data_IF_041183971901
#
_entry.id   IF_041183971901
#
_cell.length_a   1.000
_cell.length_b   1.000
_cell.length_c   1.000
_cell.angle_alpha   90.00
_cell.angle_beta   90.00
_cell.angle_gamma   90.00
#
_symmetry.space_group_name_H-M   'P 1'
#
loop_
_entity.id
_entity.type
_entity.pdbx_description
1 polymer ?
#
# COMPACT_ATOMS: atom_id res chain seq x y z
N UNK A 1 -5.53 -13.77 -26.62
CA UNK A 1 -5.43 -13.16 -25.19
C UNK A 1 -4.48 -13.00 -24.26
N UNK A 2 -3.69 -12.89 -24.23
CA UNK A 2 -2.41 -13.46 -23.76
C UNK A 2 -2.33 -12.39 -22.04
N UNK A 3 -3.43 -11.34 -22.17
CA UNK A 3 -3.70 -10.25 -20.93
C UNK A 3 -4.63 -11.06 -19.58
N UNK A 4 -5.23 -12.26 -19.80
CA UNK A 4 -5.97 -13.72 -18.94
C UNK A 4 -4.88 -14.13 -18.56
N UNK A 5 -4.44 -13.88 -16.89
CA UNK A 5 -3.57 -15.46 -15.89
C UNK A 5 -4.85 -16.43 -16.69
N UNK A 6 -4.50 -17.51 -17.43
CA UNK A 6 -4.66 -18.97 -17.73
C UNK A 6 -4.69 -20.41 -17.04
N UNK A 7 -3.32 -19.58 -15.79
CA UNK A 7 -3.63 -20.76 -14.80
C UNK A 7 -2.94 -20.54 -13.77
N UNK A 8 -3.06 -20.68 -12.04
CA UNK A 8 -2.36 -20.06 -11.34
C UNK A 8 -2.11 -21.66 -10.51
N UNK A 9 -0.70 -21.89 -10.20
CA UNK A 9 -0.07 -22.61 -9.22
C UNK A 9 -0.37 -21.74 -7.87
N UNK A 10 -0.78 -23.08 -7.16
CA UNK A 10 -0.79 -22.82 -5.42
C UNK A 10 0.33 -23.88 -4.94
N UNK A 11 1.44 -24.07 -3.91
CA UNK A 11 2.26 -24.56 -3.54
C UNK A 11 2.54 -24.56 -2.26
N UNK A 12 2.62 -25.95 -1.53
CA UNK A 12 3.28 -25.68 -0.08
C UNK A 12 4.96 -26.40 -0.32
N UNK A 13 5.53 -25.82 0.40
CA UNK A 13 7.13 -25.76 0.12
C UNK A 13 7.73 -26.23 1.76
N UNK A 14 9.04 -27.40 1.47
CA UNK A 14 9.32 -27.73 3.18
C UNK A 14 10.74 -26.25 3.40
N UNK A 15 10.37 -26.03 4.50
CA UNK A 15 11.58 -24.60 4.78
C UNK A 15 12.95 -24.88 4.10
N UNK A 16 13.31 -25.61 4.86
CA UNK A 16 14.94 -25.91 4.45
C UNK A 16 15.26 -26.48 3.49
N UNK A 17 14.99 -27.22 2.82
CA UNK A 17 14.98 -27.85 1.19
C UNK A 17 14.68 -27.31 -0.03
N UNK A 18 13.43 -26.13 0.17
CA UNK A 18 12.64 -25.60 -0.68
C UNK A 18 11.75 -26.58 -1.99
N UNK A 19 11.53 -27.93 -1.64
CA UNK A 19 11.05 -28.73 -2.09
C UNK A 19 9.82 -28.80 -1.90
N UNK A 20 8.91 -28.33 -2.97
CA UNK A 20 7.36 -28.32 -3.10
C UNK A 20 6.75 -30.08 -2.63
N UNK A 21 6.16 -30.06 -1.78
CA UNK A 21 5.06 -30.97 -1.36
C UNK A 21 3.76 -31.62 -1.85
N UNK A 22 3.70 -29.93 -2.02
CA UNK A 22 1.99 -30.04 -2.25
C UNK A 22 2.08 -28.78 -3.69
N UNK A 23 1.31 -29.54 -5.07
CA UNK A 23 0.86 -28.41 -5.87
C UNK A 23 -0.40 -28.71 -6.75
N UNK A 24 -0.93 -27.36 -6.78
CA UNK A 24 -2.21 -27.32 -6.88
C UNK A 24 -2.35 -26.65 -7.85
N UNK A 25 -2.71 -26.70 -9.37
CA UNK A 25 -3.39 -25.74 -10.63
C UNK A 25 -4.43 -25.40 -10.18
N UNK A 26 -4.95 -24.33 -10.15
CA UNK A 26 -5.99 -23.62 -10.19
C UNK A 26 -6.30 -22.23 -11.56
N UNK A 27 -7.63 -22.18 -11.68
CA UNK A 27 -8.20 -21.08 -12.47
C UNK A 27 -7.19 -19.80 -12.42
N UNK A 28 -7.00 -18.99 -13.49
CA UNK A 28 -6.78 -17.81 -13.38
C UNK A 28 -7.27 -16.70 -12.56
N UNK A 29 -8.82 -16.97 -12.57
CA UNK A 29 -9.33 -16.29 -11.70
C UNK A 29 -9.72 -16.46 -10.49
N UNK A 30 -8.96 -17.22 -9.61
CA UNK A 30 -9.03 -17.96 -8.53
C UNK A 30 -8.63 -16.62 -7.44
N UNK A 31 -9.17 -16.54 -6.59
CA UNK A 31 -8.61 -15.01 -5.78
C UNK A 31 -8.09 -16.04 -4.30
N UNK A 32 -6.81 -15.58 -4.50
CA UNK A 32 -5.60 -16.37 -3.20
C UNK A 32 -6.31 -16.22 -1.52
N UNK A 33 -6.96 -15.29 -1.30
CA UNK A 33 -8.07 -14.53 -0.59
C UNK A 33 -8.76 -16.14 0.20
N UNK A 34 -9.23 -17.08 -1.03
CA UNK A 34 -9.98 -17.95 -0.83
C UNK A 34 -9.53 -19.40 -0.86
N UNK A 35 -8.62 -19.60 -1.80
CA UNK A 35 -8.13 -20.68 -2.27
C UNK A 35 -7.12 -21.44 -0.77
N UNK A 36 -6.37 -20.22 -0.37
CA UNK A 36 -5.34 -21.09 0.44
C UNK A 36 -5.84 -21.40 1.77
N UNK A 37 -7.12 -20.90 2.53
CA UNK A 37 -7.82 -22.25 3.63
C UNK A 37 -8.27 -23.79 2.77
N UNK A 38 -8.80 -23.67 1.38
CA UNK A 38 -9.26 -25.20 1.05
C UNK A 38 -7.58 -25.87 0.73
N UNK A 39 -6.39 -25.33 0.33
CA UNK A 39 -5.27 -25.99 -0.63
C UNK A 39 -4.63 -26.22 1.30
N UNK A 40 -4.65 -25.67 2.53
CA UNK A 40 -3.90 -26.13 3.75
C UNK A 40 -4.87 -27.24 3.96
N UNK A 41 -5.95 -27.38 4.11
CA UNK A 41 -7.03 -28.43 4.62
C UNK A 41 -6.83 -30.09 3.91
N UNK A 42 -7.15 -29.62 2.43
CA UNK A 42 -6.52 -30.37 1.79
C UNK A 42 -5.19 -31.27 1.97
N UNK A 43 -4.24 -30.45 1.88
CA UNK A 43 -2.83 -31.11 2.40
C UNK A 43 -3.25 -31.60 3.72
N UNK A 44 -3.66 -30.83 4.56
CA UNK A 44 -3.49 -31.45 6.27
C UNK A 44 -4.42 -32.84 6.52
N UNK A 45 -5.43 -32.66 5.31
CA UNK A 45 -6.19 -34.45 5.64
C UNK A 45 -5.02 -35.49 4.49
N UNK A 46 -4.15 -35.19 4.13
CA UNK A 46 -3.50 -36.33 3.06
C UNK A 46 -2.52 -36.22 3.68
N UNK A 47 -1.60 -35.39 5.26
CA UNK A 47 -0.65 -36.13 5.45
C UNK A 47 -0.85 -36.79 7.08
N UNK A 48 -0.69 -38.07 6.93
CA UNK A 48 -0.98 -38.93 8.26
C UNK A 48 0.31 -39.01 9.19
N UNK A 49 0.16 -38.86 9.91
CA UNK A 49 0.67 -38.75 11.34
C UNK A 49 2.33 -37.71 11.35
N UNK A 50 2.07 -36.59 10.92
CA UNK A 50 2.97 -35.38 10.98
C UNK A 50 2.90 -34.85 12.75
N UNK A 51 4.02 -34.35 12.85
CA UNK A 51 3.45 -33.23 14.63
C UNK A 51 2.54 -32.67 14.17
N UNK A 52 1.62 -32.26 15.07
CA UNK A 52 0.94 -31.42 15.23
C UNK A 52 1.19 -30.37 15.74
N UNK A 53 1.27 -29.04 16.33
CA UNK A 53 0.20 -28.42 14.99
C UNK A 53 1.95 -28.11 13.94
N UNK A 54 1.65 -27.84 12.83
CA UNK A 54 2.77 -27.62 11.89
C UNK A 54 2.59 -26.06 11.86
N UNK A 55 3.81 -25.36 11.65
CA UNK A 55 3.86 -24.08 11.12
C UNK A 55 3.98 -23.60 9.55
N UNK A 56 3.09 -22.94 9.17
CA UNK A 56 3.45 -22.17 8.00
C UNK A 56 3.27 -20.89 7.80
N UNK A 57 4.20 -20.74 7.07
CA UNK A 57 4.42 -19.26 6.71
C UNK A 57 3.77 -18.86 5.07
N UNK A 58 3.01 -18.15 4.69
CA UNK A 58 1.93 -17.94 3.90
C UNK A 58 2.11 -16.38 3.93
N UNK A 59 1.95 -15.39 1.94
CA UNK A 59 1.56 -14.12 2.41
C UNK A 59 0.36 -13.72 2.95
N UNK A 60 0.22 -12.46 2.69
CA UNK A 60 -0.94 -11.90 3.54
C UNK A 60 -2.25 -12.17 2.85
N UNK A 61 -2.48 -12.59 2.00
CA UNK A 61 -4.30 -13.30 1.90
C UNK A 61 -4.35 -14.30 2.48
N UNK A 62 -3.31 -15.12 3.12
CA UNK A 62 -3.98 -15.95 4.44
C UNK A 62 -4.31 -15.18 5.04
N UNK A 63 -4.43 -14.07 5.41
CA UNK A 63 -4.49 -12.82 6.83
C UNK A 63 -6.11 -12.21 6.48
N UNK A 64 -6.55 -13.26 6.55
CA UNK A 64 -8.70 -12.74 6.67
C UNK A 64 -8.90 -13.41 7.87
N UNK A 65 -10.63 -12.89 8.46
CA UNK A 65 -10.89 -13.23 9.59
C UNK A 65 -11.40 -14.62 9.56
N UNK A 66 -12.05 -14.62 7.98
CA UNK A 66 -11.94 -16.29 7.28
C UNK A 66 -11.39 -17.65 7.76
N UNK A 67 -10.30 -16.96 6.76
CA UNK A 67 -9.03 -17.82 6.91
C UNK A 67 -8.13 -18.39 8.10
N UNK A 68 -7.61 -17.20 8.68
CA UNK A 68 -7.76 -16.99 9.89
C UNK A 68 -8.44 -17.98 10.91
N UNK A 69 -9.50 -17.88 11.20
CA UNK A 69 -10.43 -18.51 12.04
C UNK A 69 -10.67 -20.04 11.67
N UNK A 70 -10.73 -20.32 10.58
CA UNK A 70 -11.00 -21.78 9.83
C UNK A 70 -9.89 -22.44 10.26
N UNK A 71 -8.00 -21.69 9.99
CA UNK A 71 -6.89 -22.95 10.41
C UNK A 71 -6.12 -22.89 11.68
N UNK A 72 -6.70 -21.52 12.38
CA UNK A 72 -6.37 -21.42 13.89
C UNK A 72 -6.94 -22.36 14.68
N UNK A 73 -6.18 -23.73 15.42
CA UNK A 73 -5.89 -24.60 15.71
C UNK A 73 -5.96 -25.83 15.02
N UNK A 74 -5.70 -25.69 13.81
CA UNK A 74 -5.29 -26.78 13.33
C UNK A 74 -3.76 -26.72 13.19
N UNK A 75 -3.30 -25.57 13.02
CA UNK A 75 -2.13 -25.10 12.54
C UNK A 75 -1.46 -24.04 12.95
N UNK A 76 0.10 -23.90 13.08
CA UNK A 76 0.20 -22.76 13.36
C UNK A 76 0.68 -21.62 12.10
N UNK A 77 0.68 -20.58 11.70
CA UNK A 77 1.01 -19.59 11.14
C UNK A 77 1.89 -18.76 11.38
N UNK A 78 2.53 -18.04 10.36
CA UNK A 78 3.05 -17.11 10.47
C UNK A 78 2.61 -16.10 9.01
N UNK A 79 2.01 -14.80 9.00
CA UNK A 79 1.86 -14.03 7.62
C UNK A 79 1.75 -12.91 7.77
N UNK A 80 2.11 -11.57 6.94
CA UNK A 80 1.92 -10.54 6.64
C UNK A 80 0.23 -9.76 7.34
N UNK A 81 0.26 -8.80 8.09
CA UNK A 81 -1.33 -8.60 8.12
C UNK A 81 -0.82 -7.29 7.27
N UNK A 82 -2.16 -6.98 6.32
CA UNK A 82 -2.41 -5.99 5.42
C UNK A 82 -2.41 -4.78 6.36
N UNK A 83 -2.09 -3.83 5.37
CA UNK A 83 -2.46 -2.30 5.96
C UNK A 83 -3.89 -1.80 5.99
N UNK A 84 -4.49 -2.41 5.04
CA UNK A 84 -6.09 -2.43 5.28
C UNK A 84 -6.79 -2.50 6.29
N UNK A 85 -6.01 -3.43 7.54
CA UNK A 85 -6.19 -3.64 8.25
C UNK A 85 -6.42 -2.82 9.38
N UNK A 86 -7.53 -1.86 9.83
CA UNK A 86 -7.07 -0.27 9.88
C UNK A 86 -6.51 -0.46 11.53
N UNK A 87 -6.21 -1.45 12.38
CA UNK A 87 -5.64 -1.57 13.83
C UNK A 87 -3.83 -1.23 13.59
N UNK A 88 -3.88 -1.48 11.69
CA UNK A 88 -2.21 -1.73 11.53
C UNK A 88 -1.73 -0.13 11.67
N UNK A 89 -2.72 0.79 11.00
CA UNK A 89 -2.78 2.22 10.59
C UNK A 89 -2.58 3.05 11.86
N UNK A 90 -3.28 2.64 13.43
CA UNK A 90 -2.95 3.53 14.52
C UNK A 90 -1.72 2.92 14.90
N UNK A 91 -1.22 1.68 14.70
CA UNK A 91 -0.37 1.03 15.51
C UNK A 91 0.82 1.64 14.86
N UNK A 92 1.11 1.42 13.63
CA UNK A 92 2.16 2.41 12.95
C UNK A 92 2.09 4.04 13.28
N UNK A 93 1.26 4.87 13.76
CA UNK A 93 1.26 6.31 13.89
C UNK A 93 1.77 6.41 15.31
N UNK A 94 1.04 5.43 16.16
CA UNK A 94 1.13 5.92 17.83
C UNK A 94 2.51 5.02 18.54
N UNK A 95 3.06 4.11 17.84
CA UNK A 95 3.76 3.42 18.28
C UNK A 95 5.40 4.16 17.57
N UNK A 96 6.33 4.91 18.94
CA UNK A 96 6.96 5.87 18.68
C UNK A 96 8.69 4.40 17.56
N UNK A 97 9.59 5.29 17.08
CA UNK A 97 10.40 4.39 16.40
C UNK A 97 11.26 3.90 17.57
N UNK A 98 11.82 4.85 18.93
CA UNK A 98 12.23 4.17 20.15
C UNK A 98 11.46 3.45 20.76
N UNK A 99 10.59 2.88 20.70
CA UNK A 99 9.79 1.60 21.23
C UNK A 99 10.25 0.59 20.47
N UNK A 100 10.79 0.62 18.78
CA UNK A 100 11.58 -0.39 18.52
C UNK A 100 13.10 -0.72 18.94
N UNK A 101 12.75 -2.11 19.28
CA UNK A 101 14.50 -2.94 19.83
C UNK A 101 14.93 -3.09 18.51
N UNK A 102 16.35 -3.13 18.33
CA UNK A 102 17.18 -3.26 17.33
C UNK A 102 16.90 -4.60 17.00
N UNK A 103 17.23 -5.74 15.23
CA UNK A 103 17.05 -6.32 15.07
C UNK A 103 18.73 -7.58 16.06
N UNK A 104 19.69 -6.35 16.27
CA UNK A 104 20.80 -6.92 16.58
C UNK A 104 21.62 -7.65 14.76
N UNK A 105 22.95 -8.06 15.15
CA UNK A 105 23.66 -8.83 13.90
C UNK A 105 22.78 -9.79 13.29
N UNK A 106 21.96 -10.48 13.63
CA UNK A 106 20.91 -11.70 12.95
C UNK A 106 19.59 -10.88 11.67
N UNK A 107 19.67 -9.89 11.76
CA UNK A 107 18.76 -8.59 11.22
C UNK A 107 19.10 -7.35 11.16
N UNK A 108 20.02 -7.07 10.09
CA UNK A 108 20.70 -5.82 10.01
C UNK A 108 19.76 -4.69 9.32
N UNK A 109 19.50 -3.52 9.85
CA UNK A 109 18.70 -2.60 9.51
C UNK A 109 17.44 -2.87 9.78
N UNK A 110 17.06 -3.97 10.70
CA UNK A 110 15.91 -4.11 11.27
C UNK A 110 15.62 -3.68 12.62
N UNK A 111 14.57 -2.75 12.47
CA UNK A 111 13.77 -2.94 14.08
C UNK A 111 12.58 -3.13 14.23
N UNK A 112 12.14 -3.51 15.66
CA UNK A 112 11.09 -4.34 15.83
C UNK A 112 10.67 -4.13 17.12
N UNK A 113 9.00 -4.48 17.71
CA UNK A 113 8.34 -4.38 18.52
C UNK A 113 7.41 -5.08 18.54
N UNK A 114 6.44 -5.57 19.53
CA UNK A 114 5.78 -7.14 19.59
C UNK A 114 4.34 -6.57 20.72
N UNK A 115 3.26 -6.75 20.00
CA UNK A 115 2.12 -6.50 20.91
C UNK A 115 1.22 -7.44 20.93
N UNK A 116 0.53 -7.92 21.53
CA UNK A 116 -0.75 -8.75 21.40
C UNK A 116 -1.94 -8.18 21.29
N UNK A 117 -2.59 -9.02 20.52
CA UNK A 117 -4.18 -8.49 19.75
C UNK A 117 -4.76 -9.58 19.48
N UNK A 118 -6.44 -9.25 19.15
CA UNK A 118 -7.42 -10.35 19.14
C UNK A 118 -7.65 -9.41 17.39
N UNK A 119 -7.65 -11.06 16.57
CA UNK A 119 -8.25 -10.62 15.53
C UNK A 119 -9.25 -11.89 14.85
N UNK A 120 -10.34 -11.36 14.56
CA UNK A 120 -11.23 -12.97 14.23
C UNK A 120 -11.61 -13.66 15.23
N UNK A 121 -11.60 -12.69 16.53
CA UNK A 121 -11.26 -14.08 17.67
C UNK A 121 -10.82 -14.73 18.19
N UNK A 122 -9.51 -14.38 17.00
CA UNK A 122 -8.08 -15.57 17.53
C UNK A 122 -7.09 -14.12 18.16
N UNK A 123 -6.26 -14.50 19.22
CA UNK A 123 -5.77 -14.00 20.03
C UNK A 123 -3.76 -14.69 19.71
N UNK A 124 -3.38 -13.08 19.00
CA UNK A 124 -2.30 -13.25 18.13
C UNK A 124 -1.04 -12.77 18.67
N UNK A 125 0.04 -12.93 18.05
CA UNK A 125 0.82 -12.01 18.54
C UNK A 125 1.16 -10.88 17.33
N UNK A 126 1.66 -10.24 17.45
CA UNK A 126 1.92 -9.12 16.14
C UNK A 126 3.12 -8.94 16.17
N UNK A 127 3.97 -8.81 15.27
CA UNK A 127 5.79 -8.11 15.40
C UNK A 127 5.36 -6.80 14.10
N UNK A 128 5.84 -5.33 14.84
CA UNK A 128 5.62 -4.46 14.23
C UNK A 128 7.38 -4.84 13.28
N UNK A 129 7.61 -4.18 12.30
CA UNK A 129 8.82 -4.25 11.78
C UNK A 129 9.16 -3.12 11.00
N UNK A 130 10.35 -2.37 11.77
CA UNK A 130 10.64 -1.45 11.25
C UNK A 130 12.18 -1.83 10.00
N UNK A 131 12.35 -1.91 8.55
CA UNK A 131 13.26 -2.15 7.71
C UNK A 131 13.45 -1.22 6.84
N UNK A 132 15.00 -0.55 6.96
CA UNK A 132 15.63 0.38 6.72
C UNK A 132 15.58 0.35 5.03
N UNK A 133 16.34 -1.20 4.52
CA UNK A 133 15.99 -1.20 3.45
C UNK A 133 14.46 -0.93 2.90
N UNK A 134 13.34 -1.63 3.25
CA UNK A 134 12.11 -1.05 2.91
C UNK A 134 11.82 0.52 2.79
N UNK A 135 12.28 1.13 3.62
CA UNK A 135 12.41 2.62 3.84
C UNK A 135 12.88 3.30 2.59
N UNK A 136 14.29 3.28 2.43
CA UNK A 136 15.16 3.57 1.45
C UNK A 136 14.60 3.14 0.52
N UNK A 137 13.62 2.26 -0.25
CA UNK A 137 13.44 1.60 -1.29
C UNK A 137 12.11 2.44 -1.53
N UNK A 138 11.00 2.66 -0.65
CA UNK A 138 9.80 3.19 -0.84
C UNK A 138 10.15 5.00 -0.51
N UNK A 139 11.28 5.39 -0.21
CA UNK A 139 10.93 6.60 -0.40
C UNK A 139 11.67 7.34 -1.75
N UNK A 140 12.42 6.25 -2.26
CA UNK A 140 12.86 6.23 -3.75
C UNK A 140 11.57 6.10 -4.58
N UNK A 141 10.33 5.46 -4.41
CA UNK A 141 9.16 5.25 -4.71
C UNK A 141 8.65 6.50 -5.18
N UNK A 142 8.19 6.90 -3.56
CA UNK A 142 7.37 7.97 -3.41
C UNK A 142 8.37 9.29 -4.07
N UNK A 143 9.70 9.91 -4.23
CA UNK A 143 10.06 10.58 -5.04
C UNK A 143 9.52 10.52 -6.27
N UNK A 144 9.42 9.88 -6.92
CA UNK A 144 9.14 9.48 -7.88
C UNK A 144 7.63 10.03 -8.61
N UNK A 145 6.44 9.50 -7.63
CA UNK A 145 5.37 9.34 -7.31
C UNK A 145 4.88 10.83 -6.86
N UNK A 146 5.92 11.83 -6.12
CA UNK A 146 5.78 13.05 -6.23
C UNK A 146 5.72 13.92 -7.29
N UNK A 147 7.05 13.44 -7.84
CA UNK A 147 7.84 14.04 -9.04
C UNK A 147 6.57 13.87 -10.38
N UNK A 148 6.08 12.52 -10.57
CA UNK A 148 4.81 12.36 -11.21
C UNK A 148 3.75 13.57 -11.50
N UNK A 149 3.34 13.42 -9.78
CA UNK A 149 2.21 14.19 -9.84
C UNK A 149 2.56 15.70 -9.77
N UNK A 150 3.95 16.65 -9.98
CA UNK A 150 4.19 17.90 -10.07
C UNK A 150 3.68 17.83 -11.84
N UNK A 151 4.29 17.02 -12.33
CA UNK A 151 4.23 17.09 -14.03
C UNK A 151 3.00 17.15 -14.11
N UNK A 152 2.32 16.66 -14.17
CA UNK A 152 0.92 16.30 -14.34
C UNK A 152 -0.13 17.27 -13.55
N UNK A 153 0.23 17.92 -12.71
CA UNK A 153 -0.27 19.28 -12.04
C UNK A 153 0.26 20.48 -12.81
N UNK A 154 1.31 20.76 -13.82
CA UNK A 154 2.12 21.75 -14.76
C UNK A 154 1.36 21.90 -15.52
N UNK A 155 0.63 20.35 -16.24
CA UNK A 155 0.13 20.11 -17.18
C UNK A 155 -1.74 20.40 -17.11
N UNK A 156 -1.70 20.36 -16.21
CA UNK A 156 -3.46 20.84 -15.80
C UNK A 156 -3.68 22.17 -15.38
N UNK A 157 -2.57 22.63 -14.86
CA UNK A 157 -2.85 24.11 -14.81
C UNK A 157 -2.54 25.18 -16.20
N UNK A 158 -1.25 24.23 -16.81
CA UNK A 158 -0.79 24.91 -18.09
C UNK A 158 -2.20 24.75 -19.24
N UNK A 159 -3.14 23.92 -19.07
CA UNK A 159 -4.54 23.82 -20.25
C UNK A 159 -5.93 24.71 -19.48
N UNK A 160 -5.88 24.93 -17.68
CA UNK A 160 -6.60 25.46 -16.94
C UNK A 160 -6.05 27.04 -17.46
N UNK A 161 -4.83 27.40 -17.54
CA UNK A 161 -4.57 28.70 -17.67
C UNK A 161 -5.07 29.43 -19.03
N UNK A 162 -4.90 28.25 -19.86
CA UNK A 162 -5.31 28.45 -21.36
C UNK A 162 -6.94 28.31 -21.63
N UNK A 163 -7.85 28.11 -20.91
CA UNK A 163 -9.00 27.92 -20.85
C UNK A 163 -9.78 29.52 -20.46
N UNK A 164 -11.37 29.76 -21.35
CA UNK A 164 -11.73 30.74 -20.68
C UNK A 164 -13.21 30.18 -20.19
N UNK A 165 -13.56 30.44 -19.42
CA UNK A 165 -14.56 30.19 -18.61
C UNK A 165 -15.70 31.29 -18.54
N UNK A 166 -17.10 30.47 -18.85
CA UNK A 166 -18.19 31.45 -19.10
C UNK A 166 -18.66 32.17 -17.55
N UNK A 167 -18.55 31.71 -16.45
CA UNK A 167 -18.59 32.48 -14.98
C UNK A 167 -17.09 32.28 -13.98
N UNK A 168 -16.97 33.47 -12.98
CA UNK A 168 -15.95 33.01 -12.20
C UNK A 168 -15.80 31.31 -11.12
N UNK A 169 -17.23 31.30 -11.05
CA UNK A 169 -17.18 29.98 -10.64
C UNK A 169 -16.91 28.84 -10.96
N UNK A 170 -16.99 28.61 -12.14
CA UNK A 170 -16.91 27.46 -12.85
C UNK A 170 -15.23 27.48 -12.96
N UNK A 171 -14.72 28.48 -13.12
CA UNK A 171 -13.33 28.26 -13.17
C UNK A 171 -12.41 28.39 -11.85
N UNK A 172 -13.26 28.80 -10.50
CA UNK A 172 -12.82 28.28 -9.56
C UNK A 172 -12.91 26.74 -9.16
N UNK A 173 -14.27 25.81 -9.80
CA UNK A 173 -14.42 24.64 -9.41
C UNK A 173 -13.85 24.23 -10.06
N UNK A 174 -13.67 24.09 -11.49
CA UNK A 174 -12.13 23.52 -12.24
C UNK A 174 -10.65 23.37 -11.52
N UNK A 175 -10.32 24.57 -11.20
CA UNK A 175 -9.22 24.59 -9.89
C UNK A 175 -9.08 23.46 -8.67
N UNK A 176 -10.79 23.69 -8.18
CA UNK A 176 -10.38 22.30 -6.92
C UNK A 176 -10.64 21.27 -7.33
N UNK A 177 -10.90 20.84 -8.43
CA UNK A 177 -11.20 19.41 -9.06
C UNK A 177 -9.62 19.03 -9.60
N UNK A 178 -8.58 19.67 -9.57
CA UNK A 178 -7.05 19.40 -9.96
C UNK A 178 -6.60 19.70 -8.30
N UNK A 179 -6.46 20.71 -7.61
CA UNK A 179 -5.79 20.46 -6.47
C UNK A 179 -6.76 19.86 -5.30
N UNK A 180 -7.98 19.77 -5.14
CA UNK A 180 -8.63 19.33 -4.23
C UNK A 180 -8.19 17.31 -4.26
N UNK A 181 -7.19 16.75 -5.31
CA UNK A 181 -6.89 15.67 -6.01
C UNK A 181 -5.77 15.37 -5.37
N UNK A 182 -4.91 16.72 -5.49
CA UNK A 182 -3.11 16.12 -5.24
C UNK A 182 -3.06 16.08 -3.80
N UNK A 183 -2.16 15.05 -3.87
CA UNK A 183 -1.69 14.15 -2.72
C UNK A 183 -0.47 14.25 -2.26
N UNK A 184 0.70 15.55 -2.42
CA UNK A 184 1.80 15.78 -2.40
C UNK A 184 2.02 17.47 -2.60
N UNK A 185 1.15 17.70 -3.02
CA UNK A 185 0.76 19.52 -3.58
C UNK A 185 -0.07 20.14 -3.10
N UNK A 186 -0.06 21.34 -3.15
CA UNK A 186 -1.50 22.28 -2.60
C UNK A 186 -0.94 23.43 -3.45
N UNK A 187 -2.26 24.01 -3.69
CA UNK A 187 -2.59 25.21 -3.99
C UNK A 187 -1.76 26.35 -3.05
N UNK A 188 -1.10 26.96 -3.67
CA UNK A 188 -0.85 28.39 -3.09
C UNK A 188 -1.32 29.69 -3.55
N UNK A 189 -1.70 29.70 -4.80
CA UNK A 189 -2.40 31.17 -5.35
C UNK A 189 -3.25 30.59 -6.36
N UNK A 190 -5.05 31.33 -6.07
CA UNK A 190 -5.50 30.67 -7.25
C UNK A 190 -6.45 32.58 -7.60
N UNK A 191 -5.61 32.73 -8.74
CA UNK A 191 -6.39 34.01 -9.03
C UNK A 191 -7.48 33.92 -10.56
N UNK A 192 -8.60 33.98 -10.26
CA UNK A 192 -9.25 34.25 -11.43
C UNK A 192 -9.48 35.79 -11.79
N UNK A 193 -9.22 35.71 -13.27
CA UNK A 193 -9.30 37.57 -13.93
C UNK A 193 -10.27 37.36 -14.84
N UNK A 194 -10.77 38.06 -14.86
CA UNK A 194 -11.78 38.76 -16.36
C UNK A 194 -11.42 38.79 -17.41
N UNK A 195 -11.67 38.21 -18.21
CA UNK A 195 -10.78 38.70 -19.98
C UNK A 195 -12.39 39.52 -20.60
N UNK A 196 -11.74 41.02 -20.97
CA UNK A 196 -12.38 41.71 -21.66
C UNK A 196 -12.37 42.15 -22.99
N UNK A 197 -13.34 42.09 -23.56
CA UNK A 197 -12.69 42.31 -25.04
C UNK A 197 -13.87 43.58 -25.60
N UNK A 198 -14.09 43.15 -26.82
CA UNK A 198 -14.52 44.26 -27.86
C UNK A 198 -15.81 43.66 -28.52
N UNK A 199 -17.19 43.74 -28.29
CA UNK A 199 -17.98 43.32 -29.05
C UNK A 199 -18.11 43.16 -30.77
N UNK A 200 -17.56 43.81 -31.61
CA UNK A 200 -17.30 44.34 -33.22
C UNK A 200 -15.55 44.21 -33.16
N UNK A 201 -15.87 43.63 -34.51
CA UNK A 201 -14.15 43.26 -35.87
C UNK A 201 -14.19 44.86 -36.30
N UNK A 202 -13.03 45.67 -35.79
CA UNK A 202 -13.09 47.04 -36.65
C UNK A 202 -12.61 47.83 -35.30
N UNK A 203 -12.30 48.98 -35.49
CA UNK A 203 -11.73 50.51 -34.61
C UNK A 203 -12.16 50.62 -33.96
N UNK A 204 -12.66 50.68 -32.49
CA UNK A 204 -13.23 50.73 -31.83
C UNK A 204 -13.54 52.21 -31.87
N UNK A 205 -15.02 52.63 -31.11
CA UNK A 205 -15.32 54.55 -31.19
C UNK A 205 -14.82 54.50 -30.11
N UNK A 206 -14.47 55.74 -30.35
CA UNK A 206 -13.89 56.59 -28.63
C UNK A 206 -13.99 56.67 -27.53
N UNK A 207 -15.17 55.79 -26.98
CA UNK A 207 -15.83 55.37 -25.57
C UNK A 207 -16.61 54.48 -25.44
N UNK A 208 -15.50 53.21 -26.21
CA UNK A 208 -16.35 51.67 -26.19
C UNK A 208 -15.95 51.34 -25.04
N UNK A 209 -16.78 51.00 -23.58
CA UNK A 209 -16.55 50.05 -22.81
C UNK A 209 -15.93 48.64 -23.41
N UNK A 210 -14.86 48.03 -22.65
CA UNK A 210 -15.27 46.71 -22.94
C UNK A 210 -15.85 45.98 -22.32
N UNK A 211 -16.26 44.59 -22.55
CA UNK A 211 -17.63 43.79 -22.15
C UNK A 211 -16.79 42.55 -21.81
N UNK A 212 -17.17 42.13 -20.83
CA UNK A 212 -16.51 41.15 -19.89
C UNK A 212 -17.07 39.64 -20.89
N UNK A 213 -16.19 39.02 -21.83
CA UNK A 213 -15.75 37.98 -23.03
C UNK A 213 -15.92 36.32 -21.74
N UNK A 214 -15.15 36.54 -20.56
CA UNK A 214 -15.24 35.37 -19.69
C UNK A 214 -14.11 35.74 -18.93
N UNK A 215 -14.00 34.48 -17.92
CA UNK A 215 -13.26 34.19 -16.66
C UNK A 215 -11.87 33.40 -17.20
N UNK A 216 -10.31 33.61 -16.78
CA UNK A 216 -9.83 33.06 -16.87
C UNK A 216 -8.80 32.83 -15.41
N UNK A 217 -7.89 31.67 -15.26
CA UNK A 217 -7.53 31.49 -14.23
C UNK A 217 -5.80 31.30 -14.46
N UNK A 218 -5.31 31.88 -13.62
CA UNK A 218 -4.09 31.57 -13.02
C UNK A 218 -3.63 31.54 -11.38
N UNK A 219 -2.25 30.89 -11.53
CA UNK A 219 -1.89 30.81 -9.90
C UNK A 219 -0.80 29.81 -9.62
N UNK A 220 -0.34 29.18 -8.61
CA UNK A 220 0.42 28.52 -8.41
C UNK A 220 0.20 27.03 -7.23
N UNK A 221 1.00 26.72 -7.21
CA UNK A 221 1.12 25.33 -6.44
C UNK A 221 2.55 24.95 -5.99
N UNK A 222 2.77 24.49 -5.09
CA UNK A 222 3.87 24.32 -4.23
C UNK A 222 3.77 22.27 -3.17
N UNK A 223 5.12 21.79 -2.96
CA UNK A 223 5.09 20.68 -2.41
C UNK A 223 4.69 21.12 -1.18
N UNK A 224 3.64 19.91 -0.75
CA UNK A 224 2.81 20.02 0.46
C UNK A 224 3.68 19.02 1.61
N UNK A 225 4.57 19.57 2.20
CA UNK A 225 5.73 19.24 3.66
C UNK A 225 5.02 18.06 4.52
N UNK A 226 3.61 18.11 4.91
CA UNK A 226 3.17 17.48 5.38
C UNK A 226 2.55 16.56 5.01
N UNK A 227 1.70 16.84 3.54
CA UNK A 227 1.20 15.48 3.05
C UNK A 227 2.84 14.38 3.15
N UNK A 228 3.55 15.19 2.37
CA UNK A 228 4.68 14.30 1.67
C UNK A 228 5.31 13.33 3.21
N UNK A 229 5.58 14.33 4.31
CA UNK A 229 5.58 13.66 5.62
C UNK A 229 5.36 12.74 6.35
N UNK A 230 3.47 12.42 5.97
CA UNK A 230 2.79 11.79 6.16
C UNK A 230 3.10 10.15 6.04
N UNK A 231 3.18 10.50 4.31
CA UNK A 231 3.44 9.32 3.86
C UNK A 231 5.10 8.51 3.99
N UNK A 232 6.02 9.32 4.23
CA UNK A 232 7.12 9.48 4.75
C UNK A 232 6.91 8.71 5.54
N UNK A 233 6.38 8.59 6.66
CA UNK A 233 6.49 8.09 8.22
C UNK A 233 5.71 6.63 8.22
N UNK A 234 4.90 6.66 7.12
CA UNK A 234 4.64 4.89 6.64
C UNK A 234 5.90 3.98 5.97
N UNK A 235 6.64 4.68 5.65
CA UNK A 235 7.65 4.16 4.99
C UNK A 235 8.41 3.31 5.53
N UNK A 236 9.15 1.79 5.42
CA UNK A 236 9.66 0.87 5.76
C UNK A 236 8.98 -0.34 7.23
N UNK A 237 7.97 0.21 6.77
CA UNK A 237 6.87 -0.20 8.17
C UNK A 237 5.93 -1.62 7.60
N UNK A 238 6.09 -2.41 8.19
CA UNK A 238 5.48 -4.31 8.03
C UNK A 238 4.52 -4.61 9.30
N UNK A 239 3.79 -5.28 9.36
CA UNK A 239 3.18 -5.95 10.74
C UNK A 239 3.27 -7.92 9.96
N UNK A 240 4.11 -8.63 10.99
CA UNK A 240 4.20 -10.16 10.78
C UNK A 240 2.75 -10.36 11.91
N UNK A 241 2.24 -11.53 11.64
CA UNK A 241 1.22 -11.94 12.69
C UNK A 241 1.66 -13.36 12.94
N UNK A 242 0.84 -13.97 14.00
CA UNK A 242 0.79 -15.66 14.56
C UNK A 242 0.09 -16.02 15.41
N UNK A 243 -0.54 -17.27 15.30
CA UNK A 243 -1.07 -17.49 15.67
C UNK A 243 -0.74 -18.26 17.49
N UNK A 244 0.50 -18.11 17.19
CA UNK A 244 1.65 -19.02 18.25
C UNK A 244 2.39 -17.94 19.14
N UNK A 245 1.38 -18.30 20.69
CA UNK A 245 1.70 -17.24 21.32
C UNK A 245 2.82 -17.62 22.45
N UNK A 246 3.45 -18.34 21.94
CA UNK A 246 4.59 -18.63 23.09
C UNK A 246 6.07 -18.15 22.17
N UNK A 247 6.39 -16.71 23.13
CA UNK A 247 7.74 -15.99 22.44
C UNK A 247 8.75 -16.67 22.93
N UNK A 248 9.15 -17.73 23.61
CA UNK A 248 9.85 -18.49 24.02
C UNK A 248 10.63 -19.43 22.88
N UNK A 249 9.27 -20.36 22.31
CA UNK A 249 9.15 -21.22 21.50
C UNK A 249 9.16 -20.70 19.91
N UNK A 250 8.83 -19.19 19.69
CA UNK A 250 8.91 -18.90 18.36
C UNK A 250 9.46 -16.92 18.76
N UNK A 251 10.73 -16.77 18.89
CA UNK A 251 11.04 -15.20 19.11
C UNK A 251 10.81 -14.20 17.43
N UNK A 252 10.38 -13.36 18.51
CA UNK A 252 10.54 -12.49 16.83
C UNK A 252 11.05 -12.18 16.11
N UNK A 253 12.56 -12.23 16.67
CA UNK A 253 13.67 -12.50 15.58
C UNK A 253 13.65 -13.34 14.30
N UNK A 254 13.29 -14.51 14.88
CA UNK A 254 12.88 -15.88 14.17
C UNK A 254 11.84 -16.04 13.11
N UNK A 255 10.84 -15.15 13.95
CA UNK A 255 9.27 -15.14 13.16
C UNK A 255 9.63 -13.96 11.78
N UNK A 256 10.67 -12.67 11.98
CA UNK A 256 10.56 -12.20 10.75
C UNK A 256 11.80 -12.95 9.86
N UNK A 257 12.69 -13.37 10.06
CA UNK A 257 13.58 -14.37 9.71
C UNK A 257 13.06 -15.39 8.57
N UNK A 258 12.26 -16.06 9.30
CA UNK A 258 11.08 -17.09 9.04
C UNK A 258 10.23 -16.43 7.92
N UNK A 259 9.57 -15.19 8.28
CA UNK A 259 8.83 -14.69 6.65
C UNK A 259 9.70 -14.02 6.07
N UNK A 260 10.67 -13.40 5.86
CA UNK A 260 11.59 -13.13 5.01
C UNK A 260 11.82 -13.90 3.97
N UNK A 261 12.50 -15.31 4.40
CA UNK A 261 12.78 -16.39 3.99
C UNK A 261 11.71 -16.49 2.45
N UNK A 262 10.53 -16.46 2.70
CA UNK A 262 9.59 -17.02 1.90
C UNK A 262 9.29 -15.87 0.61
N UNK A 263 10.46 -14.85 0.52
CA UNK A 263 10.69 -14.16 -0.58
C UNK A 263 11.61 -14.88 -1.40
N UNK A 264 12.44 -16.37 -1.02
CA UNK A 264 13.26 -17.09 -1.46
C UNK A 264 12.85 -18.32 -1.75
N UNK A 265 11.91 -18.76 -1.30
CA UNK A 265 11.68 -20.41 -1.37
C UNK A 265 10.79 -20.51 -2.68
N UNK A 266 10.60 -20.05 -3.42
CA UNK A 266 9.86 -20.01 -4.93
C UNK A 266 10.77 -19.79 -5.85
N UNK A 267 11.86 -20.87 -6.45
CA UNK A 267 12.51 -20.72 -7.70
C UNK A 267 12.14 -19.30 -8.54
N UNK A 268 12.33 -18.42 -8.92
CA UNK A 268 12.33 -17.77 -10.15
C UNK A 268 11.42 -17.61 -11.20
N UNK A 269 11.63 -19.28 -11.78
CA UNK A 269 10.55 -19.71 -12.94
C UNK A 269 9.31 -20.05 -12.37
N UNK A 270 9.15 -20.06 -11.58
CA UNK A 270 7.82 -20.10 -10.82
C UNK A 270 6.92 -19.07 -10.13
N UNK A 271 7.55 -17.77 -10.23
CA UNK A 271 6.65 -16.49 -9.21
C UNK A 271 6.03 -16.31 -10.61
#
# INVERSE_FOLDING_TARGET
>A
RPDLKQFVLNMITLHKSRTPIWVEALDGNTVDKTSFSRTIQSFLQQVQGAETPMLFVADSALYTKKTIGELSGKIQWVTRVPETVGLVRHLLSEVPLEAFRPGGEDLPGIRFCEVGTTFGGIPQRWILVYSQTSREREEKTLSRAVSREKKALEASLRALSQTVFSCSEDARTAWEEIFGKARYHRASECVVSEETGHVRSGRPKKDAKPEIQGYRISGSFEPDPEGIDRELHRKGFFVIASNHLDDKALPAPEMIALYKSQGTSIEPGFR
#
